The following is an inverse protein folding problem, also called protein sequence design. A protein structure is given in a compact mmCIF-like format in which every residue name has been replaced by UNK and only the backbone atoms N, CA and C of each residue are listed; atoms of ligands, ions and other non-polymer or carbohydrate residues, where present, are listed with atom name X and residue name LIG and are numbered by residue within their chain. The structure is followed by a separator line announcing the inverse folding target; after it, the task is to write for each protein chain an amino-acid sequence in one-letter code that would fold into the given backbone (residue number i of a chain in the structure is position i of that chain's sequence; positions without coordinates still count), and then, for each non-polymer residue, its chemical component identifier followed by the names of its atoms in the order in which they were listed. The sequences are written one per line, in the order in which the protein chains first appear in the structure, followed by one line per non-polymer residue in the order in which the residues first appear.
data_IF_532254449808
#
_entry.id   IF_532254449808
#
_cell.length_a   1.000
_cell.length_b   1.000
_cell.length_c   1.000
_cell.angle_alpha   90.00
_cell.angle_beta   90.00
_cell.angle_gamma   90.00
#
_symmetry.space_group_name_H-M   'P 1'
#
loop_
_entity.id
_entity.type
_entity.pdbx_description
1 polymer ?
#
# COMPACT_ATOMS: atom_id res chain seq x y z
N UNK A 1 -85.65 -2.80 13.80
CA UNK A 1 -85.38 -2.71 15.15
C UNK A 1 -83.84 -2.98 14.86
N UNK A 2 -82.69 -2.46 14.93
CA UNK A 2 -81.32 -3.55 14.82
C UNK A 2 -81.02 -2.54 16.34
N UNK A 3 -80.21 -3.57 17.25
CA UNK A 3 -79.07 -3.35 18.03
C UNK A 3 -78.75 -4.30 18.57
N UNK A 4 -77.38 -4.86 18.85
CA UNK A 4 -76.22 -3.74 19.57
C UNK A 4 -75.26 -4.57 19.42
N UNK A 5 -73.90 -3.84 18.59
CA UNK A 5 -72.85 -4.01 19.14
C UNK A 5 -71.66 -5.50 19.77
N UNK A 6 -70.71 -5.30 18.52
CA UNK A 6 -69.73 -5.74 19.39
C UNK A 6 -68.60 -5.29 18.18
N UNK A 7 -67.31 -4.26 18.89
CA UNK A 7 -66.16 -3.97 18.06
C UNK A 7 -64.83 -4.79 18.40
N UNK A 8 -64.17 -4.93 17.35
CA UNK A 8 -62.82 -4.83 17.72
C UNK A 8 -61.81 -5.22 16.26
N UNK A 9 -60.69 -5.27 16.36
CA UNK A 9 -60.19 -4.73 15.05
C UNK A 9 -59.20 -6.18 14.28
N UNK A 10 -59.25 -6.42 13.13
CA UNK A 10 -58.30 -7.54 12.83
C UNK A 10 -57.17 -6.91 12.88
N UNK A 11 -56.01 -7.54 13.47
CA UNK A 11 -54.45 -7.23 13.33
C UNK A 11 -54.17 -8.53 13.39
N UNK A 12 -53.57 -8.72 11.67
CA UNK A 12 -52.28 -9.87 11.69
C UNK A 12 -51.61 -9.07 10.57
N UNK A 13 -50.26 -8.93 11.19
CA UNK A 13 -49.35 -8.53 10.74
C UNK A 13 -48.49 -9.14 9.73
N UNK A 14 -48.20 -8.90 8.91
CA UNK A 14 -46.73 -9.24 7.92
C UNK A 14 -47.45 -10.58 7.35
N UNK A 15 -48.15 -9.62 5.93
CA UNK A 15 -48.92 -10.63 4.34
C UNK A 15 -47.12 -10.75 3.94
N UNK A 16 -46.85 -11.59 3.91
CA UNK A 16 -45.70 -11.59 2.76
C UNK A 16 -45.85 -10.93 1.83
N UNK A 17 -45.45 -9.79 1.05
CA UNK A 17 -45.08 -8.70 0.34
C UNK A 17 -44.19 -9.92 -0.62
N UNK A 18 -45.58 -10.33 -1.67
CA UNK A 18 -45.23 -10.71 -2.72
C UNK A 18 -44.72 -9.98 -4.07
N UNK A 19 -42.91 -10.35 -4.49
CA UNK A 19 -42.52 -9.33 -5.27
C UNK A 19 -42.91 -9.37 -6.31
N UNK A 20 -43.27 -7.74 -6.86
CA UNK A 20 -43.79 -7.48 -7.93
C UNK A 20 -42.61 -7.05 -9.50
N UNK A 21 -42.90 -7.48 -10.46
CA UNK A 21 -42.15 -7.87 -11.61
C UNK A 21 -40.99 -6.42 -11.17
N UNK A 22 -41.45 -5.31 -11.08
CA UNK A 22 -40.57 -4.21 -10.71
C UNK A 22 -39.52 -4.04 -9.32
N UNK A 23 -40.00 -5.00 -8.50
CA UNK A 23 -39.03 -4.66 -7.02
C UNK A 23 -37.73 -6.10 -7.65
N UNK A 24 -38.10 -7.14 -8.88
CA UNK A 24 -37.13 -8.16 -9.34
C UNK A 24 -35.99 -7.38 -10.04
N UNK A 25 -36.52 -6.65 -10.99
CA UNK A 25 -35.92 -5.85 -11.88
C UNK A 25 -34.88 -4.51 -11.41
N UNK A 26 -35.03 -4.08 -10.09
CA UNK A 26 -34.90 -3.19 -9.36
C UNK A 26 -33.50 -3.79 -8.42
N UNK A 27 -33.27 -5.03 -8.16
CA UNK A 27 -32.96 -6.11 -7.25
C UNK A 27 -31.80 -6.39 -8.12
N UNK A 28 -31.81 -7.18 -9.30
CA UNK A 28 -31.08 -7.33 -10.06
C UNK A 28 -30.03 -6.55 -10.77
N UNK A 29 -30.65 -5.04 -10.84
CA UNK A 29 -29.66 -3.58 -11.03
C UNK A 29 -28.78 -3.28 -10.07
N UNK A 30 -29.11 -3.50 -9.05
CA UNK A 30 -28.57 -3.52 -7.25
C UNK A 30 -27.64 -4.31 -6.75
N UNK A 31 -27.36 -5.56 -7.27
CA UNK A 31 -26.69 -6.48 -7.27
C UNK A 31 -25.81 -6.64 -8.83
N UNK A 32 -25.89 -6.09 -9.65
CA UNK A 32 -25.20 -5.63 -10.96
C UNK A 32 -24.21 -4.81 -10.61
N UNK A 33 -24.79 -3.54 -9.91
CA UNK A 33 -24.30 -2.44 -9.58
C UNK A 33 -23.03 -2.97 -8.77
N UNK A 34 -23.59 -3.37 -7.66
CA UNK A 34 -22.52 -4.27 -6.36
C UNK A 34 -21.49 -4.92 -6.82
N UNK A 35 -21.92 -5.67 -8.16
CA UNK A 35 -21.02 -6.80 -8.51
C UNK A 35 -19.91 -5.83 -9.28
N UNK A 36 -20.47 -4.84 -10.03
CA UNK A 36 -19.19 -3.58 -10.80
C UNK A 36 -18.35 -2.94 -9.85
N UNK A 37 -19.44 -2.18 -8.63
CA UNK A 37 -18.09 -2.10 -7.75
C UNK A 37 -17.09 -2.65 -7.10
N UNK A 38 -17.57 -4.08 -6.57
CA UNK A 38 -16.48 -5.14 -6.33
C UNK A 38 -15.22 -5.29 -7.18
N UNK A 39 -15.62 -5.86 -8.50
CA UNK A 39 -14.65 -5.78 -9.25
C UNK A 39 -13.65 -4.53 -9.64
N UNK A 40 -14.45 -2.97 -9.23
CA UNK A 40 -13.65 -1.89 -9.62
C UNK A 40 -12.36 -2.06 -8.45
N UNK A 41 -12.95 -2.44 -7.22
CA UNK A 41 -12.17 -2.54 -6.06
C UNK A 41 -11.54 -3.54 -5.90
N UNK A 42 -12.26 -4.84 -6.62
CA UNK A 42 -10.58 -6.01 -7.46
C UNK A 42 -9.58 -5.22 -7.67
N UNK A 43 -9.58 -4.45 -9.04
CA UNK A 43 -9.06 -3.74 -9.59
C UNK A 43 -7.61 -3.02 -9.22
N UNK A 44 -8.49 -2.23 -8.03
CA UNK A 44 -7.55 -1.09 -7.81
C UNK A 44 -6.84 -1.60 -6.78
N UNK A 45 -7.08 -2.95 -5.79
CA UNK A 45 -6.25 -3.57 -5.20
C UNK A 45 -5.13 -4.31 -5.47
N UNK A 46 -5.43 -4.73 -7.21
CA UNK A 46 -4.53 -5.34 -7.54
C UNK A 46 -3.52 -4.38 -8.51
N UNK A 47 -3.47 -2.95 -8.74
CA UNK A 47 -2.91 -2.40 -9.18
C UNK A 47 -2.36 -1.46 -8.27
N UNK A 48 -2.83 -1.03 -6.67
CA UNK A 48 -2.03 -0.81 -5.42
C UNK A 48 -0.99 -1.72 -5.48
N UNK A 49 -1.40 -3.06 -5.37
CA UNK A 49 -0.20 -4.16 -4.88
C UNK A 49 0.61 -4.41 -5.50
N UNK A 50 0.73 -4.73 -7.12
CA UNK A 50 1.29 -3.97 -7.98
C UNK A 50 2.75 -2.66 -7.77
N UNK A 51 1.87 -1.71 -7.60
CA UNK A 51 2.82 -0.30 -7.28
C UNK A 51 3.51 -0.52 -6.39
N UNK A 52 3.02 -1.03 -5.35
CA UNK A 52 3.64 -1.51 -3.95
C UNK A 52 4.63 -2.24 -3.87
N UNK A 53 4.69 -3.83 -5.15
CA UNK A 53 5.86 -4.52 -4.76
C UNK A 53 6.99 -3.73 -5.91
N UNK A 54 6.32 -2.96 -6.78
CA UNK A 54 7.43 -1.80 -7.86
C UNK A 54 8.23 -1.40 -6.88
N UNK A 55 7.51 -0.53 -6.28
CA UNK A 55 8.38 -0.11 -4.88
C UNK A 55 8.89 -0.27 -3.82
N UNK A 56 8.82 -1.52 -3.31
CA UNK A 56 9.37 -2.26 -2.12
C UNK A 56 11.25 -3.09 -2.88
N UNK A 57 10.60 -2.80 -4.72
CA UNK A 57 11.98 -3.60 -5.28
C UNK A 57 13.18 -2.72 -4.97
N UNK A 58 12.72 -1.35 -5.57
CA UNK A 58 13.29 0.16 -6.12
C UNK A 58 13.98 0.25 -4.54
N UNK A 59 13.42 -0.24 -3.33
CA UNK A 59 13.90 0.75 -2.09
C UNK A 59 14.90 -0.25 -1.93
N UNK A 60 14.70 -1.91 -1.74
CA UNK A 60 15.26 -2.64 -1.22
C UNK A 60 16.61 -2.61 -2.33
N UNK A 61 17.10 -2.27 -3.33
CA UNK A 61 18.28 -1.67 -3.71
C UNK A 61 18.70 -0.17 -3.56
N UNK A 62 18.14 0.30 -3.03
CA UNK A 62 18.16 2.03 -2.67
C UNK A 62 18.86 1.40 -1.09
N UNK A 63 18.32 0.74 -0.67
CA UNK A 63 18.90 0.41 1.18
C UNK A 63 20.03 -0.41 1.11
N UNK A 64 20.40 -1.58 0.35
CA UNK A 64 21.33 -2.14 -0.20
C UNK A 64 22.42 -1.54 -0.53
N UNK A 65 21.97 -0.69 -1.31
CA UNK A 65 23.66 0.29 -2.22
C UNK A 65 24.03 1.67 -1.25
N UNK A 66 23.08 1.96 -0.50
CA UNK A 66 23.09 2.72 0.42
C UNK A 66 23.80 2.35 1.94
N UNK A 67 23.42 1.16 2.01
CA UNK A 67 24.13 0.66 3.38
C UNK A 67 26.06 0.36 2.83
N UNK A 68 25.74 -0.36 1.64
CA UNK A 68 27.10 -0.90 1.45
C UNK A 68 28.17 0.51 0.97
N UNK A 69 27.79 1.64 0.57
CA UNK A 69 28.13 2.67 0.56
C UNK A 69 28.65 3.50 1.85
N UNK A 70 27.85 3.05 2.51
CA UNK A 70 28.12 3.57 4.66
C UNK A 70 29.22 3.55 4.54
N UNK A 71 29.35 1.24 4.86
CA UNK A 71 30.27 0.68 5.05
C UNK A 71 31.36 0.84 4.25
N UNK A 72 31.92 1.31 3.51
CA UNK A 72 32.79 1.82 2.27
C UNK A 72 33.65 3.13 2.41
N UNK A 73 32.23 3.76 3.51
CA UNK A 73 33.22 5.05 3.77
C UNK A 73 33.71 4.71 5.36
N UNK A 74 32.95 3.80 5.72
CA UNK A 74 33.84 3.77 7.55
C UNK A 74 34.93 2.43 7.16
N UNK A 75 34.91 1.83 5.87
CA UNK A 75 36.04 1.53 5.35
C UNK A 75 37.38 2.39 5.55
N UNK A 76 37.09 3.88 4.81
CA UNK A 76 37.94 4.85 5.10
C UNK A 76 38.35 5.21 6.57
N UNK A 77 37.31 5.44 6.71
CA UNK A 77 37.26 6.06 8.51
C UNK A 77 38.25 5.15 9.17
N UNK A 78 38.04 3.72 9.23
CA UNK A 78 38.93 2.34 9.87
C UNK A 78 40.68 2.92 9.79
N UNK A 79 40.48 3.51 8.11
CA UNK A 79 41.88 3.66 8.51
C UNK A 79 43.05 5.19 8.43
N UNK A 80 41.90 5.75 9.18
CA UNK A 80 42.59 6.70 9.86
C UNK A 80 42.83 6.69 10.86
N UNK A 81 44.11 7.54 11.45
CA UNK A 81 45.05 6.78 12.69
C UNK A 81 44.53 7.85 13.97
N UNK A 82 44.48 9.25 13.23
CA UNK A 82 44.26 10.46 14.12
C UNK A 82 42.67 10.84 13.53
N UNK A 83 42.50 11.91 14.56
CA UNK A 83 40.97 12.59 14.33
C UNK A 83 41.17 13.26 12.81
N UNK A 84 42.65 14.39 12.74
CA UNK A 84 42.68 15.31 11.69
C UNK A 84 43.30 14.57 10.73
N UNK A 85 43.52 13.57 10.44
CA UNK A 85 44.07 12.67 9.21
C UNK A 85 42.56 12.86 8.21
N UNK A 86 42.98 12.98 7.33
CA UNK A 86 42.13 13.28 6.00
C UNK A 86 41.70 11.87 4.77
N UNK A 87 41.11 11.98 4.53
CA UNK A 87 40.82 10.05 3.85
C UNK A 87 39.78 10.94 2.45
N UNK A 88 40.21 10.22 1.41
CA UNK A 88 39.12 10.27 0.28
C UNK A 88 38.26 9.90 0.38
N UNK A 89 36.97 9.75 0.04
CA UNK A 89 35.72 9.25 -0.50
C UNK A 89 35.81 8.41 -1.76
N UNK A 90 35.32 7.37 -1.90
CA UNK A 90 35.68 6.05 -3.03
C UNK A 90 34.58 7.23 -3.96
N UNK A 91 34.74 6.84 -5.12
CA UNK A 91 34.11 7.24 -6.22
C UNK A 91 32.99 7.18 -6.61
N UNK A 92 32.38 5.97 -6.03
CA UNK A 92 31.35 5.39 -6.30
C UNK A 92 30.23 5.48 -5.53
N UNK A 93 31.30 6.10 -3.83
CA UNK A 93 30.23 7.05 -3.09
C UNK A 93 29.49 8.54 -3.51
N UNK A 94 30.54 8.82 -4.50
CA UNK A 94 30.08 10.13 -4.62
C UNK A 94 29.13 10.18 -5.87
N UNK A 95 29.34 9.24 -6.07
CA UNK A 95 28.80 9.14 -7.55
C UNK A 95 27.00 8.78 -7.46
N UNK A 96 27.20 7.81 -6.33
CA UNK A 96 25.68 7.36 -5.66
C UNK A 96 24.85 8.43 -4.40
N UNK A 97 25.78 9.09 -4.03
CA UNK A 97 25.09 10.62 -3.69
C UNK A 97 24.77 11.39 -4.38
N UNK A 98 25.22 11.74 -5.65
CA UNK A 98 24.89 12.44 -6.57
C UNK A 98 23.57 12.12 -7.26
N UNK A 99 23.44 10.67 -7.51
CA UNK A 99 22.44 10.32 -8.08
C UNK A 99 21.35 10.28 -7.53
N UNK A 100 21.33 9.51 -6.52
CA UNK A 100 20.15 9.93 -4.93
C UNK A 100 19.96 11.10 -4.72
N UNK A 101 20.83 12.13 -5.31
CA UNK A 101 20.20 13.81 -4.25
C UNK A 101 20.77 13.67 -2.77
N UNK A 102 21.31 12.67 -2.13
CA UNK A 102 21.60 12.75 -0.88
C UNK A 102 22.44 13.87 -0.30
N UNK A 103 21.99 14.31 0.87
CA UNK A 103 22.10 15.59 1.09
C UNK A 103 22.91 15.24 2.52
N UNK A 104 24.37 16.02 2.40
CA UNK A 104 25.46 15.95 4.01
C UNK A 104 24.80 17.16 4.60
N UNK A 105 24.18 17.37 5.44
CA UNK A 105 24.55 18.59 6.24
C UNK A 105 23.27 19.65 5.69
N UNK A 106 22.62 19.13 4.86
CA UNK A 106 21.62 20.28 3.94
C UNK A 106 22.70 20.24 2.74
N UNK A 107 23.81 19.83 2.48
CA UNK A 107 24.27 20.39 1.16
C UNK A 107 24.60 19.03 0.32
N UNK A 108 24.59 19.22 -0.80
CA UNK A 108 25.07 18.28 -2.00
C UNK A 108 27.08 17.87 -1.43
N UNK A 109 27.02 16.53 -2.15
CA UNK A 109 28.46 16.06 -1.68
C UNK A 109 29.53 17.14 -2.27
N UNK A 110 29.46 17.38 -3.28
CA UNK A 110 30.26 18.77 -4.17
C UNK A 110 30.09 19.48 -3.31
N UNK A 111 29.77 20.07 -2.86
CA UNK A 111 29.68 21.50 -1.97
C UNK A 111 30.10 21.39 -0.68
N UNK A 112 29.69 20.20 -0.04
CA UNK A 112 30.09 19.43 0.97
C UNK A 112 32.08 19.58 1.39
N UNK A 113 32.11 18.95 0.05
CA UNK A 113 33.56 18.40 -0.02
C UNK A 113 34.24 20.08 -1.03
N UNK A 114 33.57 21.31 -1.32
CA UNK A 114 34.68 22.36 -1.87
C UNK A 114 34.58 22.90 -0.71
N UNK A 115 35.95 23.27 -0.62
CA UNK A 115 36.41 24.19 0.63
C UNK A 115 37.79 23.13 1.40
N UNK A 116 37.35 21.71 1.14
CA UNK A 116 38.25 20.56 2.17
C UNK A 116 39.39 20.30 1.15
N UNK A 117 39.14 20.83 -0.33
CA UNK A 117 39.93 20.09 -0.74
C UNK A 117 40.14 18.66 -1.40
N UNK A 118 39.30 18.08 -1.26
CA UNK A 118 38.89 16.47 -1.54
C UNK A 118 39.07 15.75 -0.73
N UNK A 119 39.70 16.10 0.25
CA UNK A 119 39.79 15.15 1.53
C UNK A 119 39.21 15.43 2.91
N UNK A 120 38.28 14.67 3.47
CA UNK A 120 37.18 14.98 4.21
C UNK A 120 38.15 13.68 6.02
N UNK A 121 37.78 14.78 6.70
CA UNK A 121 38.53 14.14 8.08
C UNK A 121 37.06 13.52 8.88
N UNK A 122 37.86 12.69 10.08
CA UNK A 122 36.93 11.56 10.66
C UNK A 122 35.55 12.20 10.67
N UNK A 123 35.28 13.32 11.29
CA UNK A 123 34.29 13.59 11.40
C UNK A 123 33.39 13.89 10.33
N UNK A 124 33.72 14.58 9.44
CA UNK A 124 33.48 14.09 7.94
C UNK A 124 32.62 13.57 7.56
N UNK A 125 33.61 12.34 7.64
CA UNK A 125 33.09 10.78 7.32
C UNK A 125 32.23 10.41 7.78
N UNK A 126 32.17 10.66 9.48
CA UNK A 126 30.91 9.91 10.21
C UNK A 126 29.51 11.27 9.32
N UNK A 127 29.36 12.33 9.30
CA UNK A 127 28.29 12.88 8.42
C UNK A 127 28.10 12.23 7.36
N UNK A 128 28.75 12.13 5.88
CA UNK A 128 28.84 11.32 5.13
C UNK A 128 27.87 9.87 5.68
N UNK A 129 28.81 9.12 6.12
CA UNK A 129 28.42 7.81 6.56
C UNK A 129 26.76 7.63 7.59
N UNK A 130 26.44 8.57 8.33
CA UNK A 130 24.98 9.35 9.00
C UNK A 130 24.24 9.30 7.81
N UNK A 131 24.17 10.20 6.31
CA UNK A 131 23.17 10.36 6.01
C UNK A 131 22.92 9.23 4.78
N UNK A 132 24.30 8.56 4.39
CA UNK A 132 23.88 6.86 4.13
C UNK A 132 23.10 6.29 4.78
N UNK A 133 23.61 5.67 5.87
CA UNK A 133 22.65 5.14 6.84
C UNK A 133 21.27 5.51 7.11
N UNK A 134 20.77 7.10 7.57
CA UNK A 134 19.69 7.32 7.42
C UNK A 134 18.68 7.05 6.10
N UNK A 135 19.54 7.42 5.09
CA UNK A 135 18.51 7.00 3.12
C UNK A 135 18.45 5.19 3.85
N UNK A 136 19.53 4.53 3.82
CA UNK A 136 19.43 2.83 4.43
C UNK A 136 17.66 2.46 5.10
N UNK A 137 18.11 3.45 6.35
CA UNK A 137 17.12 3.20 7.43
C UNK A 137 15.81 3.59 6.62
N UNK A 138 15.60 4.88 6.24
CA UNK A 138 14.29 5.54 5.77
C UNK A 138 13.34 4.18 4.15
N UNK A 139 14.63 3.68 3.70
CA UNK A 139 14.07 3.03 2.58
C UNK A 139 13.46 1.42 3.52
N UNK A 140 14.85 0.96 4.36
CA UNK A 140 14.28 -0.26 5.21
C UNK A 140 12.33 -0.07 5.73
N UNK A 141 12.33 1.03 6.05
CA UNK A 141 11.42 1.25 6.90
C UNK A 141 10.02 1.32 6.14
N UNK A 142 10.30 1.93 4.44
CA UNK A 142 9.38 2.29 3.53
C UNK A 142 8.97 0.48 3.23
N UNK A 143 9.92 -0.24 3.12
CA UNK A 143 9.91 -1.70 2.76
C UNK A 143 9.09 -2.56 3.74
N UNK A 144 9.18 -2.40 4.63
CA UNK A 144 8.75 -2.98 6.21
C UNK A 144 7.48 -2.56 6.23
N UNK A 145 6.90 -1.57 5.56
CA UNK A 145 5.69 -0.70 6.02
C UNK A 145 4.57 -1.07 4.50
N UNK A 146 5.47 -1.46 3.30
CA UNK A 146 4.77 -1.73 1.83
C UNK A 146 4.73 -3.39 2.03
N UNK A 147 5.14 -3.78 2.74
CA UNK A 147 5.23 -5.49 2.96
C UNK A 147 3.77 -5.24 3.64
N UNK A 148 3.83 -4.82 4.88
CA UNK A 148 2.56 -4.70 5.67
C UNK A 148 1.19 -4.69 4.90
N UNK A 149 1.28 -3.10 4.27
CA UNK A 149 0.34 -2.65 3.35
C UNK A 149 -0.40 -3.81 2.25
N UNK A 150 0.78 -4.59 1.30
CA UNK A 150 1.05 -5.29 0.64
C UNK A 150 0.10 -6.88 1.25
N UNK A 151 0.31 -7.05 2.54
CA UNK A 151 -0.68 -8.21 3.09
C UNK A 151 -1.81 -7.80 3.65
N UNK A 152 -2.19 -6.43 3.63
CA UNK A 152 -3.43 -5.86 3.97
C UNK A 152 -4.18 -5.63 2.52
N UNK A 153 -3.61 -5.54 1.62
CA UNK A 153 -4.40 -5.56 -0.24
C UNK A 153 -4.67 -6.71 -0.57
N UNK A 154 -3.50 -8.19 0.05
CA UNK A 154 -4.22 -9.48 -0.16
C UNK A 154 -5.45 -9.80 0.26
N UNK A 155 -5.64 -9.90 1.90
CA UNK A 155 -6.68 -10.02 2.40
C UNK A 155 -7.90 -9.35 2.01
N UNK A 156 -7.74 -8.10 1.54
CA UNK A 156 -9.40 -6.95 1.07
C UNK A 156 -9.42 -7.69 -0.31
N UNK A 157 -8.27 -8.08 -0.92
CA UNK A 157 -8.18 -8.76 -2.15
C UNK A 157 -9.33 -10.11 -2.11
N UNK A 158 -8.71 -10.63 -1.01
CA UNK A 158 -9.71 -12.37 -0.72
C UNK A 158 -10.83 -12.32 -0.50
N UNK A 159 -11.15 -11.32 0.60
CA UNK A 159 -12.64 -10.94 1.48
C UNK A 159 -13.34 -10.38 -0.15
N UNK A 160 -13.14 -9.49 -0.73
CA UNK A 160 -13.96 -9.02 -2.26
C UNK A 160 -14.11 -10.05 -3.30
N UNK A 161 -13.08 -11.21 -2.97
CA UNK A 161 -13.55 -12.11 -4.32
C UNK A 161 -14.61 -12.95 -3.39
N UNK A 162 -14.49 -13.36 -1.96
CA UNK A 162 -15.20 -14.48 -1.44
C UNK A 162 -16.81 -13.61 -1.63
N UNK A 163 -16.89 -12.27 -0.94
CA UNK A 163 -18.32 -11.39 -1.42
C UNK A 163 -18.59 -11.67 -2.60
N UNK A 164 -17.73 -11.30 -3.90
CA UNK A 164 -18.51 -11.31 -5.34
C UNK A 164 -18.85 -12.68 -5.33
N UNK A 165 -18.27 -13.63 -4.89
CA UNK A 165 -18.65 -15.18 -5.19
C UNK A 165 -19.76 -15.35 -4.24
N UNK A 166 -20.26 -14.36 -2.95
CA UNK A 166 -21.76 -14.71 -2.17
C UNK A 166 -22.83 -14.00 -3.21
N UNK A 167 -22.50 -13.02 -3.70
CA UNK A 167 -23.23 -11.81 -4.48
C UNK A 167 -23.35 -13.02 -5.84
N UNK A 168 -22.77 -13.37 -6.30
CA UNK A 168 -22.87 -14.31 -7.92
C UNK A 168 -24.00 -15.50 -7.42
N UNK A 169 -23.59 -16.65 -6.43
CA UNK A 169 -24.49 -17.38 -6.10
C UNK A 169 -25.71 -17.20 -5.39
N UNK A 170 -26.25 -15.75 -4.93
CA UNK A 170 -27.58 -15.12 -4.35
C UNK A 170 -28.17 -14.96 -5.81
N UNK A 171 -27.30 -14.34 -7.04
CA UNK A 171 -27.76 -13.89 -8.36
C UNK A 171 -28.34 -14.99 -8.81
N UNK A 172 -28.19 -16.56 -8.98
CA UNK A 172 -28.41 -17.55 -9.36
C UNK A 172 -29.53 -17.98 -8.69
N UNK A 173 -29.32 -17.78 -7.46
CA UNK A 173 -30.66 -18.53 -6.32
C UNK A 173 -31.97 -17.91 -6.89
N UNK A 174 -32.09 -15.90 -6.70
CA UNK A 174 -33.01 -15.55 -7.28
C UNK A 174 -33.14 -15.65 -8.84
N UNK A 175 -32.50 -16.02 -10.04
CA UNK A 175 -32.68 -16.02 -10.76
C UNK A 175 -33.21 -17.24 -11.34
N UNK A 176 -33.23 -18.84 -10.28
CA UNK A 176 -33.63 -19.70 -10.69
C UNK A 176 -34.76 -19.67 -9.79
N UNK A 177 -35.26 -19.12 -8.50
CA UNK A 177 -36.89 -18.69 -8.00
C UNK A 177 -37.70 -18.06 -8.64
N UNK A 178 -37.14 -17.54 -9.35
CA UNK A 178 -37.95 -16.21 -10.18
C UNK A 178 -38.37 -17.44 -11.45
N UNK A 179 -37.60 -18.26 -11.89
CA UNK A 179 -37.98 -19.34 -12.96
C UNK A 179 -38.84 -20.31 -12.75
N UNK A 180 -39.12 -20.58 -11.41
CA UNK A 180 -39.34 -21.12 -10.56
C UNK A 180 -40.93 -20.91 -9.77
N UNK A 181 -41.11 -19.55 -9.76
CA UNK A 181 -42.45 -18.91 -9.78
C UNK A 181 -43.47 -18.84 -10.83
N UNK A 182 -42.90 -19.23 -12.20
CA UNK A 182 -43.39 -18.61 -13.61
C UNK A 182 -44.34 -19.77 -14.00
N UNK A 183 -43.70 -21.18 -13.66
CA UNK A 183 -44.16 -22.40 -13.96
C UNK A 183 -45.20 -22.67 -12.76
#
# INVERSE_FOLDING_TARGET
MDPIVNKFTPVNSLGGVQPTPQSIVNSQSMFSNGLQTMQNIMLQLTQSGNDLFAQMNKKSEIARDAQEKANLVEGVMAKLDKPESKGELPPSVIDYMKANNILVDGKTIDEFMEGKGGKLDKGDLMMVKSSLETVAGRATDFNQQSQLKLQQVMQNYSTSNQLTQSMQSMLAEMTKGTASAIR
#
